data_IF_509297903138
#
_entry.id   IF_509297903138
#
_cell.length_a   1.000
_cell.length_b   1.000
_cell.length_c   1.000
_cell.angle_alpha   90.00
_cell.angle_beta   90.00
_cell.angle_gamma   90.00
#
_symmetry.space_group_name_H-M   'P 1'
#
loop_
_entity.id
_entity.type
_entity.pdbx_description
1 polymer ?
#
# COMPACT_ATOMS: atom_id res chain seq x y z
N UNK A 1 18.25 4.95 -9.24
CA UNK A 1 17.66 3.52 -8.53
C UNK A 1 16.61 3.91 -7.88
N UNK A 2 16.28 5.18 -6.93
CA UNK A 2 15.33 5.35 -6.64
C UNK A 2 14.18 5.57 -7.41
N UNK A 3 14.29 6.56 -8.55
CA UNK A 3 13.44 6.54 -9.03
C UNK A 3 12.43 5.08 -9.92
N UNK A 4 13.04 4.26 -9.95
CA UNK A 4 12.63 3.09 -10.35
C UNK A 4 11.88 2.19 -9.62
N UNK A 5 11.97 1.83 -8.63
CA UNK A 5 11.49 2.24 -6.94
C UNK A 5 9.88 2.93 -6.90
N UNK A 6 9.94 4.00 -7.35
CA UNK A 6 8.76 4.88 -7.07
C UNK A 6 8.20 4.58 -8.07
N UNK A 7 8.67 3.94 -9.38
CA UNK A 7 7.89 3.62 -10.55
C UNK A 7 7.07 2.18 -9.53
N UNK A 8 7.60 1.69 -9.18
CA UNK A 8 6.80 0.05 -8.85
C UNK A 8 5.95 0.21 -7.89
N UNK A 9 6.03 1.28 -6.43
CA UNK A 9 5.67 1.67 -5.86
C UNK A 9 4.06 1.81 -5.89
N UNK A 10 4.06 3.16 -7.43
CA UNK A 10 3.23 4.00 -7.72
C UNK A 10 1.99 2.59 -8.47
N UNK A 11 2.93 1.39 -9.02
CA UNK A 11 1.95 0.45 -9.52
C UNK A 11 1.04 0.07 -9.02
N UNK A 12 2.35 -0.35 -7.55
CA UNK A 12 1.42 -1.39 -6.64
C UNK A 12 0.25 -0.55 -5.81
N UNK A 13 0.04 0.85 -5.43
CA UNK A 13 -0.80 1.84 -5.17
C UNK A 13 -1.94 1.34 -5.89
N UNK A 14 -1.68 1.72 -7.17
CA UNK A 14 -2.59 1.57 -8.52
C UNK A 14 -3.11 0.34 -8.65
N UNK A 15 -2.63 -0.87 -8.47
CA UNK A 15 -3.17 -2.24 -8.32
C UNK A 15 -4.13 -2.27 -6.60
N UNK A 16 -3.47 -2.04 -6.25
CA UNK A 16 -4.23 -1.63 -4.60
C UNK A 16 -5.87 -0.71 -4.65
N UNK A 17 -5.06 0.10 -4.76
CA UNK A 17 -6.60 0.96 -6.00
C UNK A 17 -8.02 0.60 -6.70
N UNK A 18 -7.33 -0.37 -7.59
CA UNK A 18 -9.07 -1.13 -7.97
C UNK A 18 -9.13 -2.21 -7.34
N UNK A 19 -8.61 -3.45 -6.17
CA UNK A 19 -8.99 -3.62 -5.20
C UNK A 19 -9.71 -2.98 -4.00
N UNK A 20 -9.67 -1.72 -4.08
CA UNK A 20 -10.63 -0.67 -3.18
C UNK A 20 -11.54 -0.37 -3.93
N UNK A 21 -11.54 0.20 -4.95
CA UNK A 21 -12.77 0.91 -5.62
C UNK A 21 -13.58 -0.48 -5.83
N UNK A 22 -13.10 -1.54 -5.71
CA UNK A 22 -14.14 -2.98 -6.68
C UNK A 22 -15.07 -3.37 -5.69
N UNK A 23 -14.30 -3.13 -3.81
CA UNK A 23 -14.72 -3.40 -2.53
C UNK A 23 -15.12 -2.40 -1.51
N UNK A 24 -15.76 -1.23 -2.51
CA UNK A 24 -15.74 0.61 -1.41
C UNK A 24 -15.10 0.88 -0.24
N UNK A 25 -13.83 0.51 -0.82
CA UNK A 25 -13.04 0.40 0.31
C UNK A 25 -12.14 1.95 -0.05
N UNK A 26 -12.59 3.02 1.13
CA UNK A 26 -11.44 4.17 1.07
C UNK A 26 -10.14 3.68 1.95
N UNK A 27 -9.13 4.85 0.77
CA UNK A 27 -7.88 4.59 1.53
C UNK A 27 -7.62 6.64 1.11
N UNK A 28 -6.14 6.93 2.04
CA UNK A 28 -5.82 8.23 1.48
C UNK A 28 -4.34 7.64 1.71
N UNK A 29 -3.08 8.84 0.79
CA UNK A 29 -1.73 8.64 1.30
C UNK A 29 -1.39 9.25 2.73
N UNK A 30 -0.57 8.78 3.26
CA UNK A 30 -0.12 9.08 4.76
C UNK A 30 1.57 9.79 4.24
N UNK A 31 2.01 10.03 5.46
CA UNK A 31 3.48 10.72 5.89
C UNK A 31 3.73 11.52 4.79
N UNK A 32 5.34 10.85 4.13
CA UNK A 32 6.44 11.45 3.50
C UNK A 32 5.32 11.58 1.45
N UNK A 33 3.91 10.70 1.26
CA UNK A 33 3.26 10.42 0.61
C UNK A 33 2.57 11.32 -0.02
N UNK A 34 1.76 11.84 1.21
CA UNK A 34 0.94 13.08 1.21
C UNK A 34 1.55 14.03 1.12
N UNK A 35 2.91 13.98 1.37
CA UNK A 35 4.09 15.55 1.38
C UNK A 35 4.32 15.77 -0.09
N UNK A 36 4.63 14.48 -0.72
CA UNK A 36 5.32 14.49 -1.60
C UNK A 36 4.45 14.84 -2.48
N UNK A 37 2.85 14.12 -2.62
CA UNK A 37 2.59 14.57 -3.74
C UNK A 37 1.51 16.25 -4.07
N UNK A 38 1.35 16.61 -2.56
CA UNK A 38 0.99 17.98 -2.56
C UNK A 38 2.15 19.36 -3.09
N UNK A 39 3.84 18.87 -2.16
CA UNK A 39 4.85 19.57 -2.53
C UNK A 39 5.66 19.36 -3.97
N UNK A 40 5.52 17.86 -4.29
CA UNK A 40 6.30 17.84 -5.86
C UNK A 40 5.48 17.57 -6.85
N UNK A 41 3.80 17.10 -6.47
CA UNK A 41 3.52 16.38 -7.92
C UNK A 41 3.84 15.20 -8.25
N UNK A 42 3.86 14.75 -6.96
CA UNK A 42 4.44 13.32 -7.20
C UNK A 42 5.45 12.47 -5.71
N UNK A 43 6.30 11.72 -6.10
CA UNK A 43 7.12 11.34 -4.82
C UNK A 43 7.72 12.87 -4.45
N UNK A 44 8.18 12.43 -3.20
CA UNK A 44 9.55 13.68 -2.67
C UNK A 44 11.01 12.85 -3.40
N UNK A 45 11.93 13.59 -3.63
CA UNK A 45 13.05 13.08 -5.13
C UNK A 45 13.83 11.96 -4.15
N UNK A 46 13.68 11.94 -2.87
CA UNK A 46 14.71 11.13 -2.32
C UNK A 46 14.29 9.77 -1.67
N UNK A 47 12.77 9.77 -1.82
CA UNK A 47 12.13 8.97 -1.28
C UNK A 47 11.97 7.97 -1.92
N UNK A 48 11.60 6.49 -1.35
CA UNK A 48 11.84 5.21 -1.65
C UNK A 48 10.56 4.32 -1.25
N UNK A 49 9.43 4.79 -1.26
CA UNK A 49 8.41 3.96 -0.11
C UNK A 49 7.10 4.65 -0.23
N UNK A 50 6.42 4.05 0.45
CA UNK A 50 4.99 4.81 -0.18
C UNK A 50 4.05 4.23 1.34
N UNK A 51 3.30 4.91 1.54
CA UNK A 51 2.54 4.80 3.18
C UNK A 51 1.05 5.45 2.41
N UNK A 52 0.18 4.52 3.24
CA UNK A 52 -1.46 4.93 2.96
C UNK A 52 -2.01 4.37 4.18
N UNK A 53 -3.32 4.93 4.65
CA UNK A 53 -4.06 4.78 4.91
C UNK A 53 -5.61 4.15 4.82
N UNK A 54 -5.84 3.50 6.13
CA UNK A 54 -7.22 2.97 5.52
C UNK A 54 -8.36 3.34 6.97
N UNK A 55 -9.09 3.38 6.25
CA UNK A 55 -10.66 3.57 7.45
C UNK A 55 -10.11 2.07 8.21
N UNK A 56 -10.63 2.11 9.57
CA UNK A 56 -10.70 0.94 10.20
C UNK A 56 -11.93 -0.11 9.76
N UNK A 57 -12.53 0.04 9.03
CA UNK A 57 -13.63 -0.82 8.86
C UNK A 57 -13.90 -0.80 7.49
N UNK A 58 -12.68 -0.47 6.48
CA UNK A 58 -12.67 -0.63 5.45
C UNK A 58 -11.16 -1.92 5.59
N UNK A 59 -10.28 -1.22 6.01
CA UNK A 59 -9.30 -2.45 7.22
C UNK A 59 -9.36 -3.61 7.43
N UNK A 60 -10.76 -3.97 8.20
CA UNK A 60 -11.08 -5.14 8.49
C UNK A 60 -11.41 -6.19 7.44
N UNK A 61 -12.03 -5.45 6.21
CA UNK A 61 -12.71 -6.53 5.05
C UNK A 61 -11.08 -6.56 4.13
N UNK A 62 -10.11 -5.90 4.20
CA UNK A 62 -8.77 -6.19 3.41
C UNK A 62 -8.16 -8.04 3.85
N UNK A 63 -8.01 -8.48 5.03
CA UNK A 63 -7.33 -9.63 5.16
C UNK A 63 -8.14 -11.03 4.40
N UNK A 64 -9.74 -10.78 4.28
CA UNK A 64 -10.92 -11.50 3.64
C UNK A 64 -10.40 -11.47 2.21
N UNK A 65 -9.98 -10.47 1.70
CA UNK A 65 -9.05 -10.09 0.23
C UNK A 65 -8.23 -10.57 -0.04
N UNK A 66 -7.17 -10.43 0.86
CA UNK A 66 -5.83 -10.76 0.74
C UNK A 66 -5.69 -12.27 0.74
N UNK A 67 -6.63 -13.25 0.88
CA UNK A 67 -6.82 -14.80 1.20
C UNK A 67 -5.43 -15.29 1.08
N UNK A 68 -5.01 -15.62 -0.55
CA UNK A 68 -3.77 -15.63 -0.93
C UNK A 68 -2.54 -14.85 -1.01
N UNK A 69 -2.42 -13.78 0.08
CA UNK A 69 -1.38 -12.92 -0.15
C UNK A 69 -0.70 -12.06 -0.91
N UNK A 70 -1.40 -12.89 -2.54
CA UNK A 70 -0.69 -11.86 -3.66
C UNK A 70 -2.10 -11.47 -4.13
N UNK A 71 -1.56 -9.71 -4.57
CA UNK A 71 -2.41 -9.05 -5.63
C UNK A 71 -2.14 -8.55 -7.00
N UNK A 72 -3.03 -8.75 -7.39
CA UNK A 72 -2.18 -7.85 -8.95
C UNK A 72 -1.15 -9.64 -9.44
N UNK A 73 -1.39 -10.55 -8.98
CA UNK A 73 -0.51 -11.63 -9.41
C UNK A 73 0.68 -11.32 -9.19
N UNK A 74 1.16 -10.35 -8.69
CA UNK A 74 2.90 -9.76 -8.39
C UNK A 74 3.01 -9.17 -7.14
N UNK A 75 2.24 -8.55 -6.12
CA UNK A 75 2.87 -8.07 -4.75
C UNK A 75 2.63 -8.87 -3.68
N UNK A 76 3.17 -8.84 -2.97
CA UNK A 76 3.07 -9.92 -1.52
C UNK A 76 2.90 -9.00 -0.81
N UNK A 77 1.20 -9.54 -0.13
CA UNK A 77 0.97 -8.70 0.81
C UNK A 77 1.74 -9.68 2.12
N UNK A 78 2.15 -8.67 3.16
CA UNK A 78 2.89 -9.04 4.63
C UNK A 78 2.02 -8.36 6.07
N UNK A 79 1.41 -9.49 6.44
CA UNK A 79 0.41 -8.70 7.61
C UNK A 79 0.85 -9.53 9.10
N UNK A 80 0.63 -9.22 10.24
CA UNK A 80 0.92 -9.78 11.31
C UNK A 80 -0.26 -10.95 11.83
N UNK A 81 -1.14 -10.48 10.79
CA UNK A 81 -2.26 -11.65 11.45
C UNK A 81 -2.46 -12.82 10.58
N UNK A 82 -1.34 -13.18 9.71
CA UNK A 82 -0.82 -14.33 8.95
C UNK A 82 0.66 -14.49 9.00
N UNK A 83 1.57 -13.80 9.77
CA UNK A 83 2.74 -14.29 9.27
C UNK A 83 3.39 -13.62 10.88
N UNK A 84 3.75 -14.85 11.92
CA UNK A 84 4.30 -14.65 13.25
C UNK A 84 5.71 -14.24 13.61
N UNK A 85 6.25 -13.99 12.59
CA UNK A 85 7.80 -13.13 12.61
C UNK A 85 7.50 -11.68 11.93
N UNK A 86 6.22 -11.27 11.79
CA UNK A 86 6.00 -10.07 11.25
C UNK A 86 5.85 -9.64 12.44
N UNK A 87 7.27 -8.86 12.86
CA UNK A 87 7.03 -7.57 14.42
C UNK A 87 6.29 -6.52 14.08
N UNK A 88 5.94 -5.98 13.16
CA UNK A 88 5.03 -5.05 12.77
C UNK A 88 3.29 -4.82 12.44
N UNK A 89 2.73 -3.88 13.31
CA UNK A 89 1.44 -4.06 13.13
C UNK A 89 0.71 -3.30 12.02
N UNK A 90 1.32 -2.86 10.82
CA UNK A 90 0.98 -2.39 9.73
C UNK A 90 1.34 -3.68 8.68
N UNK A 91 0.26 -3.60 7.50
CA UNK A 91 0.83 -4.91 6.45
C UNK A 91 1.81 -3.85 5.54
N UNK A 92 2.46 -4.73 4.58
CA UNK A 92 3.21 -4.21 3.97
C UNK A 92 3.33 -4.97 2.38
N UNK A 93 3.78 -4.04 1.64
CA UNK A 93 3.17 -4.46 -0.24
C UNK A 93 4.58 -4.66 -0.04
N UNK A 94 5.29 -6.30 -1.08
CA UNK A 94 6.20 -6.27 -1.36
C UNK A 94 6.23 -6.63 -2.88
#
# INVERSE_FOLDING_TARGET
MVKLIQKVELDAIKEFQKICKENNIDFFLRGGSVLGAVKYDGFIPWDDDMDIAVPREGYDKLPGIFKDRIIAGKYQVLAYQYCDTLHCYFPRLF
#
